data_IF_572495331071
#
_entry.id   IF_572495331071
#
_cell.length_a   1.000
_cell.length_b   1.000
_cell.length_c   1.000
_cell.angle_alpha   90.00
_cell.angle_beta   90.00
_cell.angle_gamma   90.00
#
_symmetry.space_group_name_H-M   'P 1'
#
loop_
_entity.id
_entity.type
_entity.pdbx_description
1 polymer ?
#
# COMPACT_ATOMS: atom_id res chain seq x y z
N UNK A 1 -9.67 -6.79 4.56
CA UNK A 1 -10.09 -8.21 4.34
C UNK A 1 -11.40 -8.33 3.81
N UNK A 2 -11.27 -9.05 2.90
CA UNK A 2 -12.42 -9.39 2.25
C UNK A 2 -13.75 -9.93 3.22
N UNK A 3 -14.68 -9.74 3.41
CA UNK A 3 -16.12 -10.01 4.36
C UNK A 3 -17.45 -9.64 3.28
N UNK A 4 -18.39 -10.75 3.69
CA UNK A 4 -19.54 -10.65 3.52
C UNK A 4 -20.15 -9.47 4.45
N UNK A 5 -21.70 -9.66 4.55
CA UNK A 5 -22.30 -8.58 5.21
C UNK A 5 -22.51 -8.21 6.49
N UNK A 6 -21.90 -9.79 7.52
CA UNK A 6 -21.92 -10.03 9.18
C UNK A 6 -20.34 -9.43 9.17
N UNK A 7 -20.14 -8.88 10.38
CA UNK A 7 -18.66 -8.03 10.35
C UNK A 7 -17.80 -9.27 10.85
N UNK A 8 -18.09 -10.27 11.29
CA UNK A 8 -17.12 -11.14 11.59
C UNK A 8 -17.01 -12.35 11.04
N UNK A 9 -17.18 -12.16 9.34
CA UNK A 9 -17.31 -13.08 8.26
C UNK A 9 -16.01 -12.97 7.23
N UNK A 10 -14.82 -12.21 7.72
CA UNK A 10 -13.48 -12.41 6.93
C UNK A 10 -13.11 -13.46 7.07
N UNK A 11 -12.28 -14.27 6.49
CA UNK A 11 -12.16 -15.50 6.06
C UNK A 11 -10.64 -15.43 5.30
N UNK A 12 -10.46 -15.79 4.38
CA UNK A 12 -9.47 -16.53 3.34
C UNK A 12 -8.94 -14.97 2.51
N UNK A 13 -10.26 -14.46 1.78
CA UNK A 13 -9.72 -13.16 0.97
C UNK A 13 -9.38 -11.94 1.55
N UNK A 14 -8.41 -11.35 0.55
CA UNK A 14 -8.14 -10.11 0.96
C UNK A 14 -8.07 -9.01 -0.34
N UNK A 15 -7.65 -8.16 0.00
CA UNK A 15 -8.06 -7.05 -1.53
C UNK A 15 -6.51 -5.80 -1.04
N UNK A 16 -6.09 -4.98 -2.03
CA UNK A 16 -5.40 -4.05 -1.90
C UNK A 16 -6.01 -2.93 -2.64
N UNK A 17 -6.10 -1.79 -1.96
CA UNK A 17 -6.51 -0.67 -2.63
C UNK A 17 -5.61 0.00 -3.80
N UNK A 18 -6.20 0.11 -5.22
CA UNK A 18 -5.58 0.89 -5.73
C UNK A 18 -5.64 2.43 -5.81
N UNK A 19 -6.46 3.05 -5.03
CA UNK A 19 -6.67 4.33 -4.91
C UNK A 19 -7.33 4.24 -3.49
N UNK A 20 -7.54 5.65 -2.96
CA UNK A 20 -8.31 5.88 -1.32
C UNK A 20 -9.02 5.16 -1.11
N UNK A 21 -9.83 4.70 -0.76
CA UNK A 21 -11.01 4.20 -0.17
C UNK A 21 -11.55 4.05 0.77
N UNK A 22 -12.20 5.87 1.27
CA UNK A 22 -11.74 6.24 2.74
C UNK A 22 -13.09 5.61 3.21
N UNK A 23 -14.90 5.08 2.62
CA UNK A 23 -15.93 4.83 3.19
C UNK A 23 -15.59 4.02 3.44
N UNK A 24 -14.93 2.82 2.96
CA UNK A 24 -14.46 1.08 4.37
C UNK A 24 -13.49 1.48 5.26
N UNK A 25 -13.27 2.78 5.58
CA UNK A 25 -12.47 3.06 7.30
C UNK A 25 -13.61 2.55 8.22
N UNK A 26 -13.31 1.98 9.30
CA UNK A 26 -14.20 1.29 10.07
C UNK A 26 -15.15 0.35 9.92
N UNK A 27 -15.52 -0.07 8.67
CA UNK A 27 -15.87 -1.09 8.02
C UNK A 27 -15.56 -2.06 7.62
N UNK A 28 -14.26 -2.38 7.14
CA UNK A 28 -13.23 -3.36 7.39
C UNK A 28 -11.98 -3.53 7.53
N UNK A 29 -11.70 -4.67 8.24
CA UNK A 29 -10.34 -4.97 8.97
C UNK A 29 -9.05 -4.74 7.55
N UNK A 30 -8.33 -3.78 8.04
CA UNK A 30 -7.07 -3.57 7.43
C UNK A 30 -5.63 -3.88 8.08
N UNK A 31 -4.99 -4.88 8.00
CA UNK A 31 -3.62 -5.11 9.07
C UNK A 31 -2.26 -5.22 8.25
N UNK A 32 -2.41 -4.40 6.86
CA UNK A 32 -1.03 -4.21 6.19
C UNK A 32 -1.10 -3.28 5.38
N UNK A 33 0.20 -2.85 4.61
CA UNK A 33 0.94 -1.52 3.55
C UNK A 33 1.51 -2.64 1.94
N UNK A 34 1.35 -1.78 1.56
CA UNK A 34 2.53 -2.11 -0.07
C UNK A 34 2.87 -1.57 0.35
N UNK A 35 4.66 -1.79 0.40
CA UNK A 35 5.79 -0.89 0.84
C UNK A 35 6.77 -1.14 -0.73
N UNK A 36 6.73 -2.59 -1.51
CA UNK A 36 7.63 -2.00 -2.59
C UNK A 36 6.56 -3.02 -3.70
N UNK A 37 6.80 -2.69 -5.05
CA UNK A 37 5.76 -3.54 -5.98
C UNK A 37 4.70 -3.17 -6.27
N UNK A 38 3.99 -2.02 -6.17
CA UNK A 38 3.06 -1.70 -6.35
C UNK A 38 2.64 -1.34 -7.81
N UNK A 39 3.50 -0.85 -8.56
CA UNK A 39 3.51 -1.19 -10.26
C UNK A 39 3.16 -2.34 -11.11
N UNK A 40 3.26 -3.34 -10.11
CA UNK A 40 2.95 -4.94 -10.51
C UNK A 40 1.66 -4.50 -10.04
N UNK A 41 0.94 -4.07 -8.87
CA UNK A 41 -0.36 -4.37 -8.60
C UNK A 41 -1.44 -3.22 -9.66
N UNK A 42 -1.04 -2.33 -10.18
CA UNK A 42 -1.11 -1.21 -10.49
C UNK A 42 -1.37 -2.10 -12.07
N UNK A 43 -0.07 -3.21 -12.65
CA UNK A 43 -0.11 -3.40 -13.91
C UNK A 43 -1.17 -5.15 -13.98
N UNK A 44 -1.92 -5.49 -13.07
CA UNK A 44 -3.14 -6.36 -13.01
C UNK A 44 -4.16 -6.13 -14.23
N UNK A 45 -4.64 -7.46 -14.70
CA UNK A 45 -5.42 -7.43 -16.19
C UNK A 45 -6.84 -6.71 -15.64
N UNK A 46 -7.50 -5.94 -15.67
CA UNK A 46 -9.05 -5.91 -14.86
C UNK A 46 -9.69 -6.70 -15.81
N UNK A 47 -10.46 -7.94 -15.32
CA UNK A 47 -11.73 -8.43 -15.73
C UNK A 47 -12.83 -8.16 -14.92
N UNK A 48 -13.88 -8.41 -15.90
CA UNK A 48 -14.98 -8.29 -15.34
C UNK A 48 -15.27 -9.16 -14.27
N UNK A 49 -16.24 -8.39 -12.82
CA UNK A 49 -16.51 -9.43 -11.51
C UNK A 49 -17.08 -10.56 -12.05
N UNK A 50 -16.73 -11.94 -11.44
CA UNK A 50 -16.69 -13.51 -11.90
C UNK A 50 -17.96 -13.97 -11.05
N UNK A 51 -19.01 -13.91 -11.42
CA UNK A 51 -20.15 -15.15 -10.97
C UNK A 51 -20.09 -16.26 -10.95
N UNK A 52 -19.46 -16.93 -11.42
CA UNK A 52 -18.40 -17.96 -11.44
C UNK A 52 -17.06 -18.23 -11.25
N UNK A 53 -16.55 -19.87 -10.76
CA UNK A 53 -15.57 -20.31 -10.64
C UNK A 53 -14.84 -20.38 -11.82
N UNK A 54 -15.26 -20.51 -12.91
CA UNK A 54 -14.76 -20.66 -14.44
C UNK A 54 -14.71 -19.75 -15.62
N UNK A 55 -15.29 -18.50 -14.22
CA UNK A 55 -14.99 -17.11 -15.30
C UNK A 55 -13.55 -16.56 -15.04
N UNK A 56 -13.34 -15.71 -15.76
CA UNK A 56 -11.81 -15.11 -16.09
C UNK A 56 -11.21 -14.33 -15.05
N UNK A 57 -10.68 -14.88 -13.59
CA UNK A 57 -10.20 -14.37 -12.25
C UNK A 57 -8.81 -13.72 -12.91
N UNK A 58 -8.06 -13.47 -13.87
CA UNK A 58 -7.36 -12.36 -13.45
C UNK A 58 -5.98 -13.22 -13.29
N UNK A 59 -4.75 -12.50 -12.96
CA UNK A 59 -3.31 -12.87 -12.75
C UNK A 59 -3.77 -14.03 -11.36
N UNK A 60 -3.05 -15.02 -11.42
CA UNK A 60 -2.71 -15.59 -9.83
C UNK A 60 -2.00 -15.50 -8.93
N UNK A 61 -1.86 -15.54 -8.04
CA UNK A 61 -0.84 -15.56 -6.99
C UNK A 61 0.13 -16.98 -6.88
N UNK A 62 1.32 -16.67 -7.41
CA UNK A 62 2.61 -18.00 -7.82
C UNK A 62 3.13 -18.08 -6.53
N UNK A 63 3.48 -17.29 -5.87
CA UNK A 63 3.92 -17.71 -4.63
C UNK A 63 3.78 -16.74 -3.59
N UNK A 64 3.18 -16.94 -1.68
CA UNK A 64 3.34 -15.99 -0.51
C UNK A 64 4.41 -16.43 0.26
N UNK A 65 5.10 -15.76 0.71
CA UNK A 65 6.09 -16.40 1.63
C UNK A 65 6.87 -15.08 2.68
N UNK A 66 7.09 -15.49 3.86
CA UNK A 66 7.04 -14.67 4.56
C UNK A 66 8.50 -14.33 4.81
N UNK A 67 8.96 -13.18 5.33
CA UNK A 67 10.58 -12.63 5.23
C UNK A 67 11.38 -13.39 5.79
N UNK A 68 10.61 -14.02 7.61
CA UNK A 68 11.00 -14.59 8.58
C UNK A 68 11.41 -16.36 7.96
N UNK A 69 10.72 -16.69 7.06
CA UNK A 69 10.56 -18.41 6.39
C UNK A 69 11.60 -18.15 5.42
N UNK A 70 12.44 -17.19 4.86
CA UNK A 70 13.46 -17.42 4.14
C UNK A 70 15.00 -17.30 4.68
N UNK A 71 16.06 -18.24 4.13
CA UNK A 71 17.38 -17.79 4.59
C UNK A 71 17.53 -16.94 4.44
N UNK A 72 18.98 -15.80 5.84
CA UNK A 72 18.84 -15.11 6.07
C UNK A 72 19.54 -13.97 5.07
N UNK A 73 20.37 -14.63 4.10
CA UNK A 73 20.91 -14.18 2.90
C UNK A 73 19.88 -13.88 2.09
N UNK A 74 18.61 -14.23 1.92
CA UNK A 74 17.62 -14.27 0.99
C UNK A 74 16.62 -13.07 1.47
N UNK A 75 16.79 -12.79 2.24
CA UNK A 75 15.82 -11.73 2.93
C UNK A 75 15.92 -10.29 2.56
N UNK A 76 14.96 -10.32 1.92
CA UNK A 76 14.70 -8.34 2.11
C UNK A 76 14.59 -7.63 3.15
N UNK A 77 15.74 -6.73 2.87
CA UNK A 77 15.62 -5.60 3.72
C UNK A 77 14.93 -4.54 3.47
N UNK A 78 14.10 -3.69 4.11
CA UNK A 78 13.51 -2.76 4.43
C UNK A 78 13.65 -1.69 5.66
N UNK A 79 13.66 -0.25 5.31
CA UNK A 79 13.75 0.57 5.98
C UNK A 79 12.77 1.62 6.07
N UNK A 80 11.93 1.78 7.49
CA UNK A 80 11.22 3.18 6.39
C UNK A 80 11.08 4.43 7.59
N UNK A 81 10.87 5.34 7.14
CA UNK A 81 11.22 6.89 7.65
C UNK A 81 10.16 6.86 8.62
N UNK A 82 10.56 6.73 10.10
CA UNK A 82 9.69 7.17 11.15
C UNK A 82 9.15 8.39 11.44
N UNK A 83 7.80 8.50 11.11
CA UNK A 83 6.63 9.69 11.54
C UNK A 83 6.84 10.32 12.53
N UNK A 84 7.46 10.10 13.34
CA UNK A 84 7.99 10.67 14.39
C UNK A 84 9.10 11.77 14.55
N UNK A 85 9.96 11.45 13.29
CA UNK A 85 11.34 11.82 13.43
C UNK A 85 11.00 13.20 13.09
N UNK A 86 11.94 14.00 13.56
CA UNK A 86 12.09 15.56 12.10
C UNK A 86 12.22 15.27 10.96
N UNK A 87 12.81 14.61 10.47
CA UNK A 87 12.97 14.30 8.95
C UNK A 87 11.64 13.95 8.50
N UNK A 88 10.97 13.49 9.05
CA UNK A 88 9.57 12.96 8.93
C UNK A 88 8.59 14.48 8.66
N UNK A 89 8.79 15.28 9.66
CA UNK A 89 8.03 16.44 9.80
C UNK A 89 8.56 17.42 8.71
N UNK A 90 9.72 17.56 8.29
CA UNK A 90 10.41 18.38 7.07
C UNK A 90 10.22 18.07 5.55
N UNK A 91 9.73 16.45 5.54
CA UNK A 91 9.38 15.51 4.24
C UNK A 91 7.82 16.13 4.18
N UNK A 92 6.85 15.87 5.07
CA UNK A 92 5.67 16.14 5.19
C UNK A 92 5.08 17.72 4.45
N UNK A 93 6.33 18.85 5.47
CA UNK A 93 6.24 19.96 4.99
C UNK A 93 6.74 20.50 3.62
N UNK A 94 7.59 20.32 3.39
CA UNK A 94 8.15 20.69 1.76
C UNK A 94 7.06 19.80 0.21
N UNK A 95 6.23 18.38 1.37
CA UNK A 95 5.06 18.06 0.22
C UNK A 95 4.00 19.31 0.45
N UNK A 96 3.33 19.58 1.89
CA UNK A 96 2.50 20.68 1.83
C UNK A 96 2.82 21.97 0.49
N UNK A 97 4.09 22.66 1.24
CA UNK A 97 4.51 24.02 0.45
C UNK A 97 5.56 23.96 -0.24
N UNK A 98 4.98 23.04 -1.46
CA UNK A 98 6.28 22.81 -2.95
C UNK A 98 6.88 24.50 -2.65
N UNK A 99 7.96 24.21 -2.21
CA UNK A 99 8.96 26.09 -1.93
C UNK A 99 9.52 26.36 -3.35
N UNK A 100 9.61 25.29 -4.58
CA UNK A 100 9.90 25.45 -5.49
C UNK A 100 9.72 27.04 -6.42
N UNK A 101 10.49 27.57 -7.00
CA UNK A 101 9.98 28.90 -7.27
C UNK A 101 8.51 28.62 -8.69
N UNK A 102 8.83 27.50 -9.29
CA UNK A 102 7.66 26.77 -10.25
C UNK A 102 6.44 26.90 -9.76
N UNK A 103 6.06 27.06 -8.30
CA UNK A 103 4.54 26.88 -7.84
C UNK A 103 4.27 28.16 -7.34
N UNK A 104 3.47 29.01 -8.24
CA UNK A 104 3.13 30.34 -8.22
C UNK A 104 2.20 30.44 -7.05
N UNK A 105 1.57 29.36 -7.21
CA UNK A 105 0.13 29.33 -6.31
C UNK A 105 0.41 27.86 -5.08
N UNK A 106 0.61 28.07 -3.69
CA UNK A 106 1.15 26.74 -2.87
C UNK A 106 -0.14 26.74 -2.05
N UNK A 107 -1.08 25.43 -2.20
CA UNK A 107 -1.97 24.97 -1.31
C UNK A 107 -1.27 24.68 -0.02
N UNK A 108 -1.59 25.06 1.12
CA UNK A 108 -1.51 24.64 2.67
C UNK A 108 -1.91 23.62 3.04
N UNK A 109 -2.04 22.61 2.34
CA UNK A 109 -2.75 21.14 2.76
C UNK A 109 -2.52 20.38 2.04
N UNK A 110 -2.46 18.89 2.60
CA UNK A 110 -2.13 17.46 2.24
C UNK A 110 -3.14 16.57 2.43
N UNK A 111 -3.23 15.84 1.33
CA UNK A 111 -4.37 14.41 1.46
C UNK A 111 -3.17 13.70 1.84
N UNK A 112 -3.86 12.96 3.12
CA UNK A 112 -3.18 11.99 4.32
C UNK A 112 -2.51 10.52 3.12
N UNK A 113 -3.11 10.23 2.31
CA UNK A 113 -3.28 9.09 1.57
C UNK A 113 -2.55 8.93 0.55
N UNK A 114 -2.16 10.09 -0.50
CA UNK A 114 -1.27 11.35 -1.00
C UNK A 114 -0.05 11.60 -1.21
N UNK A 115 0.26 10.99 0.38
CA UNK A 115 1.75 11.09 1.19
C UNK A 115 2.09 9.71 1.53
N UNK A 116 2.49 9.48 0.78
CA UNK A 116 3.23 7.46 0.91
C UNK A 116 4.86 8.06 2.17
N UNK A 117 4.68 7.27 3.18
CA UNK A 117 6.00 7.27 3.64
C UNK A 117 7.12 6.34 3.39
N UNK A 118 7.91 7.10 3.11
CA UNK A 118 9.44 6.63 2.30
C UNK A 118 9.89 5.60 3.05
N UNK A 119 9.73 4.66 1.53
CA UNK A 119 10.84 3.59 2.41
C UNK A 119 11.91 3.41 1.49
N UNK A 120 12.91 2.54 1.90
CA UNK A 120 13.81 2.13 0.95
C UNK A 120 14.57 0.39 1.21
N UNK A 121 15.02 -0.10 0.51
CA UNK A 121 15.59 -1.52 0.21
C UNK A 121 16.96 -1.05 1.01
N UNK A 122 17.21 -1.92 1.83
CA UNK A 122 18.76 -1.93 1.79
C UNK A 122 19.79 -3.65 1.81
N UNK A 123 20.94 -2.96 1.26
CA UNK A 123 21.77 -4.61 1.11
C UNK A 123 21.73 -5.43 2.87
N UNK A 124 21.46 -6.66 2.19
CA UNK A 124 22.06 -7.72 3.33
C UNK A 124 23.19 -7.63 3.96
N UNK A 125 23.03 -7.46 5.15
CA UNK A 125 24.94 -7.47 5.62
C UNK A 125 25.58 -8.76 6.01
#
# INVERSE_FOLDING_TARGET
>A
FGRGNEEDSASTEFYIALQPQRYLDRNLSVFGRVIDGMAHLQALRRVTPPESKDDDLGETIISMRMASDLPEDERPRFEILDSASPAFAAFAEARRNRPEEFFYFRPNYLDICQMPVPVRETAAK
#
